data_IF_951844390672
#
_entry.id   IF_951844390672
#
_cell.length_a   1.000
_cell.length_b   1.000
_cell.length_c   1.000
_cell.angle_alpha   90.00
_cell.angle_beta   90.00
_cell.angle_gamma   90.00
#
_symmetry.space_group_name_H-M   'P 1'
#
loop_
_entity.id
_entity.type
_entity.pdbx_description
1 polymer ?
#
# COMPACT_ATOMS: atom_id res chain seq x y z
N UNK A 1 6.96 26.42 35.03
CA UNK A 1 8.57 26.24 35.31
C UNK A 1 8.81 24.56 35.22
N UNK A 2 8.16 23.77 34.02
CA UNK A 2 8.44 22.17 33.81
C UNK A 2 9.81 21.86 34.43
N UNK A 3 10.21 21.70 35.40
CA UNK A 3 11.65 20.80 35.08
C UNK A 3 11.91 19.49 34.91
N UNK A 4 12.25 19.26 33.57
CA UNK A 4 12.42 18.37 33.57
C UNK A 4 13.55 17.08 33.93
N UNK A 5 13.02 15.92 34.30
CA UNK A 5 13.88 15.34 35.07
C UNK A 5 15.20 14.96 34.33
N UNK A 6 16.36 14.97 34.78
CA UNK A 6 17.69 14.29 33.95
C UNK A 6 17.83 13.45 33.29
N UNK A 7 17.70 13.22 31.55
CA UNK A 7 17.40 12.45 30.61
C UNK A 7 18.98 11.18 31.03
N UNK A 8 19.00 10.05 31.43
CA UNK A 8 20.00 9.18 31.32
C UNK A 8 20.30 8.87 29.63
N UNK A 9 21.53 8.91 29.88
CA UNK A 9 21.95 8.83 28.81
C UNK A 9 21.55 7.97 27.79
N UNK A 10 21.04 8.83 26.44
CA UNK A 10 20.08 8.09 25.26
C UNK A 10 21.48 6.56 24.76
N UNK A 11 20.77 5.99 23.91
CA UNK A 11 20.76 4.77 24.03
C UNK A 11 22.00 4.96 22.60
N UNK A 12 22.07 5.67 21.83
CA UNK A 12 23.17 6.16 20.60
C UNK A 12 24.50 6.88 20.95
N UNK A 13 24.01 7.54 22.29
CA UNK A 13 25.30 7.64 23.03
C UNK A 13 26.50 6.88 23.85
N UNK A 14 25.53 5.45 24.08
CA UNK A 14 26.41 4.22 25.05
C UNK A 14 26.49 3.36 24.05
N UNK A 15 26.02 2.92 22.84
CA UNK A 15 26.51 2.27 21.82
C UNK A 15 25.75 3.10 20.17
N UNK A 16 26.72 3.48 19.61
CA UNK A 16 26.56 4.40 18.04
C UNK A 16 26.49 3.39 16.87
N UNK A 17 27.00 1.91 17.01
CA UNK A 17 26.72 1.11 16.21
C UNK A 17 26.36 0.86 15.23
N UNK A 18 24.92 0.56 15.69
CA UNK A 18 23.89 -0.50 15.60
C UNK A 18 22.82 0.87 14.91
N UNK A 19 23.20 2.02 15.29
CA UNK A 19 22.45 3.33 14.43
C UNK A 19 23.11 3.57 13.28
N UNK A 20 24.23 3.34 12.70
CA UNK A 20 24.47 3.51 11.38
C UNK A 20 25.06 1.86 11.05
N UNK A 21 24.34 1.14 11.51
CA UNK A 21 25.03 -0.73 10.92
C UNK A 21 23.83 -0.67 9.90
N UNK A 22 23.74 -2.14 9.48
CA UNK A 22 22.57 -2.35 8.54
C UNK A 22 21.31 -2.03 8.63
N UNK A 23 20.83 -2.80 7.35
CA UNK A 23 19.49 -1.99 7.65
C UNK A 23 19.01 -3.32 9.02
N UNK A 24 18.64 -3.91 9.13
CA UNK A 24 18.15 -4.56 10.08
C UNK A 24 18.62 -4.24 11.76
N UNK A 25 20.24 -3.77 12.09
CA UNK A 25 20.66 -3.25 12.93
C UNK A 25 19.61 -1.68 13.18
N UNK A 26 19.35 -0.91 12.21
CA UNK A 26 18.83 0.42 12.23
C UNK A 26 17.53 0.23 12.20
N UNK A 27 17.09 -0.85 11.93
CA UNK A 27 15.28 -0.88 12.62
C UNK A 27 15.31 -1.24 14.15
N UNK A 28 16.41 -2.16 14.47
CA UNK A 28 16.03 -2.56 16.01
C UNK A 28 16.25 -1.62 16.85
N UNK A 29 17.77 -0.50 16.53
CA UNK A 29 17.64 0.63 16.99
C UNK A 29 16.76 2.07 16.93
N UNK A 30 16.14 1.66 15.75
CA UNK A 30 14.66 2.69 15.39
C UNK A 30 13.48 2.63 16.62
N UNK A 31 13.47 1.17 16.58
CA UNK A 31 12.25 1.05 18.00
C UNK A 31 13.21 1.23 19.55
N UNK A 32 14.63 1.12 19.80
CA UNK A 32 15.38 1.40 21.07
C UNK A 32 15.06 2.82 21.07
N UNK A 33 15.41 3.85 19.64
CA UNK A 33 15.36 5.43 19.86
C UNK A 33 14.20 5.92 19.45
N UNK A 34 13.12 5.60 19.16
CA UNK A 34 11.46 5.52 20.02
C UNK A 34 11.30 5.55 21.04
N UNK A 35 11.84 5.51 21.88
CA UNK A 35 11.73 5.54 23.41
C UNK A 35 12.30 6.38 24.10
N UNK A 36 13.12 7.20 23.44
CA UNK A 36 14.25 8.08 23.94
C UNK A 36 13.34 9.68 24.12
N UNK A 37 13.31 10.01 25.31
CA UNK A 37 12.66 11.26 26.06
C UNK A 37 13.33 12.04 24.87
N UNK A 38 14.58 12.67 23.92
CA UNK A 38 14.75 13.61 22.95
C UNK A 38 14.28 13.13 21.76
N UNK A 39 13.25 12.62 21.31
CA UNK A 39 13.08 11.57 20.21
C UNK A 39 12.56 12.22 19.10
N UNK A 40 11.53 13.65 19.75
CA UNK A 40 11.06 14.64 18.68
C UNK A 40 12.25 16.12 18.31
N UNK A 41 12.64 16.76 20.18
CA UNK A 41 14.00 17.33 18.99
C UNK A 41 14.86 17.19 18.38
N UNK A 42 15.34 15.32 18.14
CA UNK A 42 16.35 14.99 17.57
C UNK A 42 15.38 14.63 16.29
N UNK A 43 14.48 14.55 15.86
CA UNK A 43 14.15 14.07 14.89
C UNK A 43 13.91 15.34 13.69
N UNK A 44 13.63 16.18 14.21
CA UNK A 44 13.42 17.96 14.14
C UNK A 44 14.86 18.39 13.77
N UNK A 45 15.74 18.24 14.39
CA UNK A 45 17.33 18.41 14.38
C UNK A 45 17.58 17.72 12.50
N UNK A 46 17.33 16.65 12.94
CA UNK A 46 17.86 15.63 11.80
C UNK A 46 17.04 15.91 10.00
N UNK A 47 16.05 16.08 10.19
CA UNK A 47 15.06 16.85 9.50
C UNK A 47 15.72 18.11 8.99
N UNK A 48 15.80 19.61 9.70
CA UNK A 48 16.48 20.42 9.31
C UNK A 48 17.28 20.54 8.74
N UNK A 49 18.51 19.44 9.49
CA UNK A 49 20.13 19.19 8.74
C UNK A 49 20.32 18.13 7.37
N UNK A 50 18.76 17.72 7.04
CA UNK A 50 18.93 16.86 5.81
C UNK A 50 19.61 15.60 5.80
N UNK A 51 19.28 15.08 7.55
CA UNK A 51 20.30 13.92 7.71
C UNK A 51 20.11 12.33 7.00
N UNK A 52 21.56 12.44 6.16
CA UNK A 52 20.72 11.19 4.88
C UNK A 52 21.08 9.43 5.82
N UNK A 53 22.11 9.86 6.85
CA UNK A 53 22.59 8.20 7.61
C UNK A 53 22.20 8.27 8.87
N UNK A 54 22.03 7.17 9.16
CA UNK A 54 21.75 6.89 10.35
C UNK A 54 20.29 6.54 11.02
N UNK A 55 20.18 5.95 12.15
CA UNK A 55 18.47 6.34 12.86
C UNK A 55 18.93 7.74 13.99
N UNK A 56 17.80 8.85 13.72
CA UNK A 56 17.63 10.08 14.59
C UNK A 56 15.71 9.65 14.57
N UNK A 57 15.70 10.23 15.70
CA UNK A 57 14.44 11.14 16.10
C UNK A 57 13.59 9.58 15.77
N UNK A 58 13.86 8.56 16.28
CA UNK A 58 12.93 6.86 15.93
C UNK A 58 13.03 6.49 14.65
N UNK A 59 13.46 6.92 13.59
CA UNK A 59 13.38 6.89 12.17
C UNK A 59 14.82 6.45 11.25
N UNK A 60 14.58 5.29 10.30
CA UNK A 60 15.42 5.22 9.50
C UNK A 60 15.77 6.05 8.42
N UNK A 61 16.91 5.92 7.71
CA UNK A 61 17.14 6.93 6.97
C UNK A 61 15.93 7.02 5.71
N UNK A 62 15.68 5.88 5.03
CA UNK A 62 14.36 5.49 4.37
C UNK A 62 13.24 5.97 4.94
N UNK A 63 12.84 5.73 6.36
CA UNK A 63 11.65 6.42 6.54
C UNK A 63 11.72 8.01 6.83
N UNK A 64 12.71 8.56 7.34
CA UNK A 64 12.93 9.98 7.48
C UNK A 64 13.13 10.58 5.95
N UNK A 65 13.78 10.13 5.30
CA UNK A 65 13.43 10.26 3.94
C UNK A 65 12.03 10.48 3.24
N UNK A 66 10.99 10.09 3.35
CA UNK A 66 9.36 10.05 3.26
C UNK A 66 9.05 11.49 3.54
N UNK A 67 9.47 11.86 4.84
CA UNK A 67 9.04 12.91 5.40
C UNK A 67 9.63 14.06 4.65
N UNK A 68 10.92 13.87 4.22
CA UNK A 68 11.57 15.33 3.34
C UNK A 68 10.78 15.36 1.86
N UNK A 69 9.88 14.32 1.40
CA UNK A 69 9.12 14.29 0.43
C UNK A 69 7.75 14.99 0.03
N UNK A 70 7.21 16.32 -0.88
CA UNK A 70 5.94 16.11 -0.95
C UNK A 70 5.06 14.99 -1.24
N UNK A 71 5.22 14.05 -0.67
CA UNK A 71 4.01 13.06 -1.09
C UNK A 71 2.69 12.70 -0.02
N UNK A 72 3.17 13.69 0.58
CA UNK A 72 2.16 13.46 1.88
C UNK A 72 2.32 12.56 3.18
N UNK A 73 3.21 11.56 2.99
CA UNK A 73 3.63 11.06 4.07
C UNK A 73 3.49 12.17 5.31
N UNK A 74 3.33 11.73 6.53
CA UNK A 74 2.99 11.90 7.87
C UNK A 74 3.51 11.18 9.25
N UNK A 75 3.58 11.85 10.27
CA UNK A 75 4.02 10.82 11.53
C UNK A 75 3.14 10.30 12.34
N UNK A 76 2.54 9.28 12.52
CA UNK A 76 1.10 9.17 13.48
C UNK A 76 1.90 9.25 15.45
N UNK A 77 1.09 9.38 15.93
CA UNK A 77 0.94 9.70 17.48
C UNK A 77 1.36 8.70 17.58
N UNK A 78 1.96 7.11 17.41
CA UNK A 78 2.78 5.97 17.70
C UNK A 78 4.17 6.55 16.66
N UNK A 79 4.66 7.27 16.64
CA UNK A 79 5.61 7.57 16.35
C UNK A 79 6.21 6.76 14.77
N UNK A 80 5.16 6.79 14.05
CA UNK A 80 5.19 5.83 12.83
C UNK A 80 5.07 6.65 11.67
N UNK A 81 5.95 6.83 10.35
CA UNK A 81 5.86 7.23 9.40
C UNK A 81 4.78 6.29 8.60
N UNK A 82 3.84 7.23 8.44
CA UNK A 82 2.23 6.85 7.41
C UNK A 82 2.37 7.26 6.44
N UNK A 83 2.13 6.63 5.25
CA UNK A 83 1.91 7.22 4.02
C UNK A 83 0.73 8.35 3.42
N UNK A 84 0.59 8.49 2.53
CA UNK A 84 -0.17 9.78 2.44
C UNK A 84 -1.54 8.85 2.40
N UNK A 85 -2.73 9.59 2.54
CA UNK A 85 -4.25 9.00 2.46
C UNK A 85 -4.84 9.37 0.47
N UNK A 86 -5.09 8.51 0.47
CA UNK A 86 -5.78 8.49 -1.17
C UNK A 86 -4.74 7.72 -2.00
N UNK A 87 -3.82 7.23 -1.54
CA UNK A 87 -2.68 6.25 -2.51
C UNK A 87 -3.45 4.87 -2.24
N UNK A 88 -2.63 4.17 -3.21
CA UNK A 88 -2.89 2.41 -2.91
C UNK A 88 -1.49 1.75 -1.76
N UNK A 89 -0.68 3.00 -1.73
CA UNK A 89 0.31 2.75 -0.47
C UNK A 89 -0.54 2.82 0.75
N UNK A 90 -1.05 3.46 1.15
CA UNK A 90 -1.86 3.70 2.11
C UNK A 90 -3.06 3.11 2.15
N UNK A 91 -3.64 2.39 1.03
CA UNK A 91 -4.15 1.53 1.61
C UNK A 91 -4.05 0.07 1.84
N UNK A 92 -2.74 -0.06 1.06
CA UNK A 92 -2.53 -1.26 1.96
C UNK A 92 -1.75 -1.31 3.04
N UNK A 93 -1.58 -0.02 3.49
CA UNK A 93 -0.79 0.39 5.39
C UNK A 93 -2.35 -0.09 6.25
N UNK A 94 -2.89 0.41 5.63
CA UNK A 94 -4.44 0.59 6.60
C UNK A 94 -4.83 -1.11 6.80
N UNK A 95 -4.79 -1.36 5.66
CA UNK A 95 -5.44 -3.11 5.38
C UNK A 95 -4.44 -3.89 5.87
N UNK A 96 -3.51 -3.88 5.69
CA UNK A 96 -2.66 -4.56 6.95
C UNK A 96 -2.32 -4.33 8.04
N UNK A 97 -3.02 -3.27 9.13
CA UNK A 97 -3.30 -3.51 9.83
C UNK A 97 -4.66 -3.68 10.78
N UNK A 98 -5.27 -3.30 9.69
CA UNK A 98 -7.38 -3.52 10.11
C UNK A 98 -7.48 -2.43 9.93
N UNK A 99 -7.42 -1.51 10.10
CA UNK A 99 -7.54 0.03 9.84
C UNK A 99 -8.72 0.56 8.38
N UNK A 100 -9.88 0.95 8.64
CA UNK A 100 -10.71 1.98 7.64
C UNK A 100 -10.77 2.84 7.10
N UNK A 101 -10.30 3.05 6.23
CA UNK A 101 -9.64 4.46 5.49
C UNK A 101 -10.87 4.74 4.17
N UNK A 102 -11.75 5.32 4.33
CA UNK A 102 -12.75 5.53 3.31
C UNK A 102 -11.52 6.06 1.66
N UNK A 103 -10.49 7.43 2.41
CA UNK A 103 -10.16 7.82 1.11
C UNK A 103 -9.27 6.85 0.24
N UNK A 104 -8.62 6.22 1.26
CA UNK A 104 -7.71 5.01 0.74
C UNK A 104 -8.31 3.61 0.12
N UNK A 105 -9.19 3.30 0.47
CA UNK A 105 -10.40 2.40 0.13
C UNK A 105 -10.84 2.89 -1.88
N UNK A 106 -11.32 4.26 -1.54
CA UNK A 106 -12.02 4.78 -2.79
C UNK A 106 -10.46 4.93 -3.56
N UNK A 107 -9.66 5.43 -3.34
CA UNK A 107 -8.09 5.43 -4.19
C UNK A 107 -7.75 4.05 -5.12
N UNK A 108 -7.93 3.00 -3.92
CA UNK A 108 -7.60 1.47 -4.13
C UNK A 108 -8.76 0.91 -5.28
N UNK A 109 -10.24 1.45 -5.28
CA UNK A 109 -11.19 0.68 -5.99
C UNK A 109 -11.24 1.67 -7.41
N UNK A 110 -10.94 2.86 -7.45
CA UNK A 110 -10.60 3.70 -8.47
C UNK A 110 -8.81 3.07 -9.17
N UNK A 111 -8.40 2.38 -8.71
CA UNK A 111 -6.94 2.27 -9.23
C UNK A 111 -7.38 0.79 -9.90
N UNK A 112 -8.23 0.00 -8.67
CA UNK A 112 -8.76 -1.20 -9.50
C UNK A 112 -9.70 -1.25 -11.30
N UNK A 113 -10.58 -0.30 -10.91
CA UNK A 113 -11.03 0.04 -12.11
C UNK A 113 -10.38 0.50 -12.96
N UNK A 114 -9.64 1.34 -13.52
CA UNK A 114 -8.52 1.91 -14.32
C UNK A 114 -7.51 0.81 -14.84
N UNK A 115 -7.31 -0.15 -14.08
CA UNK A 115 -6.81 -1.50 -14.25
C UNK A 115 -7.55 -2.15 -15.07
N UNK A 116 -8.94 -2.29 -14.57
CA UNK A 116 -9.46 -3.50 -15.70
C UNK A 116 -10.27 -2.62 -16.94
N UNK A 117 -10.45 -1.27 -16.82
CA UNK A 117 -10.78 -0.90 -18.29
C UNK A 117 -9.47 -0.91 -18.64
N UNK A 118 -8.36 -0.89 -18.38
CA UNK A 118 -7.00 -0.93 -19.46
C UNK A 118 -7.13 -2.29 -19.96
N UNK A 119 -7.09 -3.43 -19.09
CA UNK A 119 -7.58 -4.78 -19.79
C UNK A 119 -8.93 -5.10 -20.76
N UNK A 120 -9.74 -4.04 -20.14
CA UNK A 120 -10.88 -4.14 -21.50
C UNK A 120 -10.36 -3.97 -22.93
N UNK A 121 -9.63 -2.56 -22.77
CA UNK A 121 -8.79 -2.08 -24.26
C UNK A 121 -8.26 -3.38 -25.19
N UNK A 122 -7.51 -4.11 -24.59
CA UNK A 122 -7.15 -5.21 -24.91
C UNK A 122 -7.87 -6.06 -25.44
N UNK A 123 -8.96 -6.55 -24.72
CA UNK A 123 -10.15 -7.54 -25.06
C UNK A 123 -10.79 -7.18 -25.94
N UNK A 124 -11.05 -5.99 -26.03
CA UNK A 124 -11.85 -5.06 -26.82
C UNK A 124 -11.28 -4.92 -28.59
N UNK A 125 -10.08 -5.08 -28.65
CA UNK A 125 -8.68 -5.02 -29.25
C UNK A 125 -8.84 -6.71 -30.17
N UNK A 126 -9.27 -7.49 -29.39
CA UNK A 126 -9.58 -8.91 -29.73
C UNK A 126 -10.78 -9.39 -30.34
N UNK A 127 -11.38 -8.25 -30.20
CA UNK A 127 -13.18 -8.87 -31.04
C UNK A 127 -13.95 -9.09 -29.73
N UNK A 128 -13.93 -8.40 -28.65
CA UNK A 128 -14.55 -8.78 -27.67
C UNK A 128 -14.26 -10.46 -27.21
N UNK A 129 -14.50 -10.50 -25.35
CA UNK A 129 -14.25 -12.02 -24.85
C UNK A 129 -15.28 -11.83 -23.33
N UNK A 130 -15.20 -13.64 -23.44
CA UNK A 130 -15.72 -13.68 -22.06
C UNK A 130 -15.09 -13.00 -20.58
N UNK A 131 -14.08 -12.74 -20.58
CA UNK A 131 -13.07 -12.33 -19.73
C UNK A 131 -13.48 -10.81 -19.80
N UNK A 132 -13.74 -9.89 -20.85
CA UNK A 132 -14.04 -8.97 -21.33
C UNK A 132 -15.03 -8.74 -20.52
N UNK A 133 -16.19 -9.74 -21.19
CA UNK A 133 -17.96 -9.55 -20.39
C UNK A 133 -17.58 -9.27 -18.89
N UNK A 134 -17.37 -10.78 -18.22
CA UNK A 134 -16.77 -10.42 -16.92
C UNK A 134 -16.18 -9.18 -16.13
N UNK A 135 -15.39 -8.01 -17.24
CA UNK A 135 -14.62 -7.59 -16.51
C UNK A 135 -15.53 -6.39 -16.24
N UNK A 136 -17.01 -5.78 -17.51
CA UNK A 136 -17.88 -5.09 -17.65
C UNK A 136 -18.28 -5.21 -16.35
N UNK A 137 -19.21 -6.63 -16.25
CA UNK A 137 -20.03 -6.60 -15.03
C UNK A 137 -19.14 -6.03 -13.35
N UNK A 138 -17.93 -6.80 -13.27
CA UNK A 138 -16.78 -6.24 -12.27
C UNK A 138 -16.84 -4.57 -11.75
N UNK A 139 -17.02 -3.80 -13.38
CA UNK A 139 -16.30 -2.37 -13.19
C UNK A 139 -18.66 -1.79 -13.08
N UNK A 140 -19.31 -2.62 -13.09
CA UNK A 140 -20.62 -2.20 -13.00
C UNK A 140 -21.18 -1.39 -14.20
N UNK A 141 -20.49 -1.65 -15.26
CA UNK A 141 -20.62 -1.03 -16.70
C UNK A 141 -21.52 -2.20 -17.63
N UNK A 142 -22.60 -1.52 -18.51
CA UNK A 142 -22.92 -2.33 -19.33
C UNK A 142 -21.92 -3.41 -20.96
N UNK A 143 -22.19 -4.74 -20.28
CA UNK A 143 -21.10 -5.15 -21.39
C UNK A 143 -21.31 -4.55 -22.95
N UNK A 144 -20.24 -4.49 -23.63
CA UNK A 144 -20.70 -4.26 -25.12
C UNK A 144 -20.72 -5.51 -25.61
N UNK A 145 -21.84 -5.17 -26.99
CA UNK A 145 -22.28 -6.37 -28.17
C UNK A 145 -21.08 -7.45 -28.55
N UNK A 146 -19.86 -7.08 -28.57
CA UNK A 146 -19.01 -8.74 -28.64
C UNK A 146 -18.56 -9.44 -27.82
N UNK A 147 -18.49 -8.42 -26.06
CA UNK A 147 -18.35 -9.00 -25.28
C UNK A 147 -19.42 -10.52 -24.61
N UNK A 148 -20.75 -9.50 -25.16
CA UNK A 148 -21.91 -10.24 -24.82
C UNK A 148 -21.78 -11.42 -25.70
N UNK A 149 -21.85 -11.24 -26.98
CA UNK A 149 -21.82 -12.07 -27.88
C UNK A 149 -20.87 -13.32 -27.54
N UNK A 150 -19.53 -13.45 -26.85
CA UNK A 150 -18.44 -13.98 -26.12
C UNK A 150 -19.30 -15.14 -25.30
N UNK A 151 -19.58 -14.00 -24.43
CA UNK A 151 -20.57 -15.15 -23.38
C UNK A 151 -21.38 -15.90 -23.74
N UNK A 152 -22.22 -15.31 -24.66
CA UNK A 152 -23.71 -16.37 -25.29
C UNK A 152 -23.02 -17.49 -25.89
N UNK A 153 -21.98 -17.51 -26.89
CA UNK A 153 -20.96 -18.63 -27.17
C UNK A 153 -21.06 -19.49 -26.48
N UNK A 154 -20.44 -19.24 -24.78
CA UNK A 154 -19.92 -19.71 -24.24
C UNK A 154 -20.95 -20.72 -23.21
N UNK A 155 -21.72 -19.49 -22.82
CA UNK A 155 -22.87 -20.43 -22.32
C UNK A 155 -23.87 -21.65 -23.46
N UNK A 156 -23.87 -21.47 -24.16
CA UNK A 156 -24.34 -22.42 -25.57
C UNK A 156 -23.39 -23.35 -25.26
N UNK A 157 -21.63 -23.74 -25.66
CA UNK A 157 -20.99 -24.70 -25.44
C UNK A 157 -21.12 -25.49 -24.69
N UNK A 158 -21.65 -25.10 -23.35
CA UNK A 158 -21.85 -25.39 -21.84
C UNK A 158 -23.13 -26.30 -21.56
N UNK A 159 -24.16 -25.59 -22.48
CA UNK A 159 -25.68 -26.91 -22.52
C UNK A 159 -24.79 -27.54 -23.31
N UNK A 160 -24.67 -27.76 -25.09
CA UNK A 160 -24.28 -28.59 -25.75
C UNK A 160 -23.18 -30.03 -25.19
N UNK A 161 -21.99 -29.28 -24.46
CA UNK A 161 -21.42 -30.68 -23.28
C UNK A 161 -22.49 -31.27 -22.87
N UNK A 162 -23.18 -30.52 -21.99
CA UNK A 162 -24.06 -31.29 -20.78
C UNK A 162 -24.93 -32.58 -21.42
N UNK A 163 -25.57 -32.24 -22.97
CA UNK A 163 -26.73 -32.85 -23.64
C UNK A 163 -25.50 -33.73 -23.90
N UNK A 164 -24.54 -33.42 -24.69
CA UNK A 164 -24.05 -34.98 -24.97
C UNK A 164 -23.59 -35.59 -24.00
N UNK A 165 -23.03 -35.25 -22.83
CA UNK A 165 -23.09 -36.23 -21.94
C UNK A 165 -23.92 -36.77 -21.37
N UNK A 166 -25.08 -36.46 -21.25
CA UNK A 166 -26.48 -37.62 -20.61
C UNK A 166 -26.61 -38.15 -21.83
N UNK A 167 -26.72 -38.20 -23.47
CA UNK A 167 -26.61 -38.85 -24.15
C UNK A 167 -25.95 -40.19 -23.99
N UNK A 168 -24.62 -40.03 -24.00
CA UNK A 168 -23.52 -40.96 -23.58
C UNK A 168 -24.18 -41.90 -22.33
N UNK A 169 -24.61 -41.21 -21.72
CA UNK A 169 -24.89 -42.01 -20.18
C UNK A 169 -25.96 -42.94 -20.13
N UNK A 170 -27.04 -42.70 -21.42
CA UNK A 170 -27.91 -43.62 -21.48
C UNK A 170 -27.74 -44.39 -22.17
#
# INVERSE_FOLDING_TARGET
MTTTPPLGRPACATDPAPFFGTTEQQRAAATLCATCPLVEPCLTAALDAEERFGVWGGLTPTERHRLTHDDGSWVDDAGTVRAACGTDIGHKQHKARGEQCATCQQAHDERTADGRRARLIVEHAAGGSFYGYQLHLRLGEDACGPCTAAQARLSQRGRDTRVARLAVAS
#
